data_IF_230630525362
#
_entry.id   IF_230630525362
#
_cell.length_a   1.000
_cell.length_b   1.000
_cell.length_c   1.000
_cell.angle_alpha   90.00
_cell.angle_beta   90.00
_cell.angle_gamma   90.00
#
_symmetry.space_group_name_H-M   'P 1'
#
loop_
_entity.id
_entity.type
_entity.pdbx_description
1 polymer ?
#
# COMPACT_ATOMS: atom_id res chain seq x y z
N UNK A 1 -18.61 -3.79 -13.58
CA UNK A 1 -19.90 -4.66 -13.36
C UNK A 1 -19.62 -5.05 -12.05
N UNK A 2 -20.54 -5.54 -11.18
CA UNK A 2 -20.17 -6.51 -9.52
C UNK A 2 -20.75 -7.67 -9.81
N UNK A 3 -19.78 -8.83 -9.67
CA UNK A 3 -20.71 -10.39 -9.72
C UNK A 3 -20.45 -10.33 -8.13
N UNK A 4 -21.53 -11.56 -7.86
CA UNK A 4 -21.69 -12.15 -6.02
C UNK A 4 -20.03 -13.25 -6.17
N UNK A 5 -19.43 -13.07 -5.31
CA UNK A 5 -18.75 -14.01 -5.51
C UNK A 5 -18.93 -14.99 -4.31
N UNK A 6 -19.44 -16.12 -3.82
CA UNK A 6 -19.47 -17.52 -2.75
C UNK A 6 -17.75 -17.78 -2.35
N UNK A 7 -17.64 -17.00 -1.03
CA UNK A 7 -16.27 -18.29 -0.59
C UNK A 7 -17.15 -19.24 0.75
N UNK A 8 -16.27 -20.68 0.15
CA UNK A 8 -15.97 -21.15 1.67
C UNK A 8 -14.98 -20.94 2.38
N UNK A 9 -15.19 -20.56 3.44
CA UNK A 9 -14.24 -19.81 4.61
C UNK A 9 -14.70 -20.72 6.20
N UNK A 10 -13.35 -20.94 6.91
CA UNK A 10 -13.45 -21.58 8.74
C UNK A 10 -14.47 -20.21 9.75
N UNK A 11 -15.49 -20.69 9.94
CA UNK A 11 -15.87 -19.61 10.91
C UNK A 11 -15.29 -18.57 12.09
N UNK A 12 -14.36 -19.90 12.58
CA UNK A 12 -13.48 -18.48 13.16
C UNK A 12 -12.44 -17.47 12.41
N UNK A 13 -12.28 -17.52 10.98
CA UNK A 13 -11.69 -17.02 10.11
C UNK A 13 -12.83 -15.97 9.79
N UNK A 14 -13.81 -16.02 10.17
CA UNK A 14 -14.93 -14.89 9.25
C UNK A 14 -15.64 -14.04 10.65
N UNK A 15 -15.21 -14.67 12.05
CA UNK A 15 -15.12 -13.93 13.50
C UNK A 15 -14.28 -12.84 13.07
N UNK A 16 -13.16 -13.13 13.12
CA UNK A 16 -11.86 -12.37 12.90
C UNK A 16 -11.99 -11.41 11.99
N UNK A 17 -12.07 -11.40 10.81
CA UNK A 17 -12.32 -10.77 9.37
C UNK A 17 -13.14 -9.55 9.74
N UNK A 18 -14.34 -10.19 10.63
CA UNK A 18 -15.24 -9.22 11.32
C UNK A 18 -15.02 -7.74 12.10
N UNK A 19 -14.36 -8.94 13.14
CA UNK A 19 -13.79 -7.25 14.42
C UNK A 19 -12.85 -6.78 13.42
N UNK A 20 -11.77 -7.18 12.67
CA UNK A 20 -10.60 -6.42 11.95
C UNK A 20 -11.75 -5.48 11.32
N UNK A 21 -12.45 -6.01 10.52
CA UNK A 21 -13.41 -5.02 9.41
C UNK A 21 -13.90 -3.84 10.21
N UNK A 22 -14.54 -4.17 11.63
CA UNK A 22 -15.45 -3.02 12.18
C UNK A 22 -14.33 -2.35 13.01
N UNK A 23 -12.83 -2.53 13.41
CA UNK A 23 -11.67 -1.98 14.08
C UNK A 23 -11.33 -0.74 12.75
N UNK A 24 -11.44 -1.01 11.03
CA UNK A 24 -10.85 -0.71 10.15
C UNK A 24 -11.43 0.23 10.00
N UNK A 25 -12.89 0.11 10.11
CA UNK A 25 -13.82 1.11 9.98
C UNK A 25 -14.32 0.83 7.92
N UNK A 26 -14.01 -0.60 7.61
CA UNK A 26 -13.78 -0.99 6.12
C UNK A 26 -15.11 -1.91 6.30
N UNK A 27 -15.70 -2.31 5.45
CA UNK A 27 -16.56 -3.19 4.79
C UNK A 27 -16.01 -4.59 4.61
N UNK A 28 -16.44 -6.25 5.14
CA UNK A 28 -15.85 -7.41 4.75
C UNK A 28 -15.55 -7.85 3.42
N UNK A 29 -16.66 -6.80 2.28
CA UNK A 29 -16.67 -7.14 0.87
C UNK A 29 -15.32 -6.19 0.49
N UNK A 30 -15.53 -4.98 0.42
CA UNK A 30 -14.29 -3.95 0.47
C UNK A 30 -12.47 -4.63 1.04
N UNK A 31 -12.62 -5.10 1.74
CA UNK A 31 -11.56 -5.89 2.25
C UNK A 31 -10.83 -6.81 1.09
N UNK A 32 -12.18 -7.43 0.83
CA UNK A 32 -11.85 -8.65 0.06
C UNK A 32 -11.61 -8.59 -1.29
N UNK A 33 -12.16 -7.35 -1.71
CA UNK A 33 -12.33 -7.02 -2.83
C UNK A 33 -10.77 -6.31 -3.38
N UNK A 34 -10.14 -5.01 -2.31
CA UNK A 34 -9.00 -4.81 -1.92
C UNK A 34 -7.73 -5.84 -2.18
N UNK A 35 -7.78 -6.55 -1.68
CA UNK A 35 -6.72 -7.79 -1.60
C UNK A 35 -7.14 -8.42 -3.04
N UNK A 36 -7.96 -9.04 -3.66
CA UNK A 36 -7.81 -9.36 -4.73
C UNK A 36 -7.65 -8.32 -5.94
N UNK A 37 -7.62 -7.38 -5.96
CA UNK A 37 -7.31 -6.33 -6.79
C UNK A 37 -5.84 -5.71 -6.82
N UNK A 38 -4.79 -5.82 -5.15
CA UNK A 38 -3.59 -5.64 -5.30
C UNK A 38 -2.78 -7.05 -5.93
N UNK A 39 -3.81 -8.19 -5.47
CA UNK A 39 -3.10 -9.58 -5.70
C UNK A 39 -3.11 -9.72 -7.20
N UNK A 40 -3.78 -9.14 -8.10
CA UNK A 40 -4.02 -9.17 -9.49
C UNK A 40 -2.91 -8.31 -10.05
N UNK A 41 -2.98 -7.17 -9.37
CA UNK A 41 -1.96 -5.88 -9.79
C UNK A 41 -0.51 -6.19 -9.51
N UNK A 42 -0.05 -6.74 -8.09
CA UNK A 42 1.34 -7.28 -7.99
C UNK A 42 1.69 -8.07 -8.85
N UNK A 43 0.77 -8.66 -9.83
CA UNK A 43 1.74 -9.51 -10.96
C UNK A 43 1.44 -8.58 -12.23
N UNK A 44 1.65 -7.17 -12.17
CA UNK A 44 2.17 -6.14 -13.20
C UNK A 44 3.04 -5.73 -12.29
N UNK A 45 4.73 -6.28 -12.27
CA UNK A 45 5.24 -6.16 -11.75
C UNK A 45 5.75 -4.58 -12.42
N UNK A 46 5.70 -3.40 -13.21
CA UNK A 46 6.42 -2.54 -13.23
C UNK A 46 5.50 -0.94 -12.58
N UNK A 47 4.33 -1.07 -12.42
CA UNK A 47 3.72 0.44 -12.13
C UNK A 47 3.00 -0.06 -10.76
N UNK A 48 2.93 -0.76 -9.90
CA UNK A 48 2.38 -0.77 -8.60
C UNK A 48 2.89 0.12 -7.55
N UNK A 49 4.95 -0.45 -7.53
CA UNK A 49 5.25 0.09 -6.15
C UNK A 49 5.18 1.65 -6.63
N UNK A 50 6.08 1.95 -8.04
CA UNK A 50 6.38 3.68 -8.41
C UNK A 50 5.24 4.27 -7.98
N UNK A 51 4.10 4.03 -8.56
CA UNK A 51 2.46 4.23 -8.23
C UNK A 51 2.33 4.85 -6.87
N UNK A 52 2.65 4.03 -5.64
CA UNK A 52 2.56 4.29 -4.60
C UNK A 52 3.38 4.95 -3.97
N UNK A 53 4.67 5.25 -4.72
CA UNK A 53 5.97 5.88 -4.22
C UNK A 53 5.85 7.67 -4.94
N UNK A 54 4.96 7.58 -6.08
CA UNK A 54 4.54 9.24 -6.71
C UNK A 54 3.08 9.70 -6.03
N UNK A 55 2.11 8.49 -5.50
CA UNK A 55 1.18 9.49 -4.43
C UNK A 55 2.06 9.61 -3.37
N UNK A 56 2.39 9.24 -2.84
CA UNK A 56 3.08 9.92 -1.50
C UNK A 56 4.21 11.49 -2.07
N UNK A 57 4.98 11.17 -3.23
CA UNK A 57 5.73 12.16 -3.48
C UNK A 57 4.94 13.55 -3.89
N UNK A 58 3.24 12.60 -4.61
CA UNK A 58 2.71 14.48 -5.20
C UNK A 58 2.27 15.37 -4.08
N UNK A 59 2.38 14.69 -2.61
CA UNK A 59 2.38 15.81 -1.16
C UNK A 59 3.74 16.56 -1.25
N UNK A 60 4.78 15.96 -1.61
CA UNK A 60 6.59 16.38 -1.36
C UNK A 60 6.76 17.63 -2.49
N UNK A 61 6.48 18.87 -2.17
CA UNK A 61 7.01 19.81 -3.30
C UNK A 61 8.52 19.73 -3.32
N UNK A 62 8.92 18.76 -4.74
CA UNK A 62 10.63 18.46 -4.91
C UNK A 62 10.94 19.54 -5.37
N UNK A 63 11.71 20.63 -5.05
CA UNK A 63 12.29 22.08 -5.98
C UNK A 63 13.22 21.05 -7.11
N UNK A 64 13.13 22.00 -8.13
CA UNK A 64 13.37 22.16 -9.28
C UNK A 64 15.46 21.65 -9.11
N UNK A 65 15.56 21.99 -8.17
CA UNK A 65 17.15 22.06 -7.71
C UNK A 65 17.60 20.59 -6.85
N UNK A 66 16.91 19.75 -6.81
CA UNK A 66 16.54 18.33 -6.22
C UNK A 66 17.55 17.36 -6.48
N UNK A 67 18.88 17.85 -6.01
CA UNK A 67 20.04 16.58 -6.25
C UNK A 67 19.90 15.58 -5.42
N UNK A 68 19.59 14.24 -5.71
CA UNK A 68 19.39 13.20 -5.08
C UNK A 68 20.33 12.61 -4.88
N UNK A 69 21.49 12.74 -4.85
CA UNK A 69 22.72 11.97 -4.89
C UNK A 69 23.46 12.70 -3.31
N UNK A 70 23.56 14.39 -3.72
CA UNK A 70 23.65 15.05 -2.44
C UNK A 70 23.19 14.98 -1.07
N UNK A 71 21.82 14.84 -1.62
CA UNK A 71 21.31 14.66 0.03
C UNK A 71 21.21 13.35 0.36
N UNK A 72 21.59 12.43 -0.28
CA UNK A 72 21.60 11.05 0.24
C UNK A 72 23.21 10.99 0.95
N UNK A 73 23.90 11.55 0.31
CA UNK A 73 25.62 11.67 0.43
C UNK A 73 25.63 12.66 2.38
N UNK A 74 24.72 13.67 2.15
CA UNK A 74 24.53 14.52 3.76
C UNK A 74 24.63 13.39 4.42
N UNK A 75 23.02 12.86 4.18
CA UNK A 75 22.34 12.06 5.25
C UNK A 75 23.30 10.89 6.14
N UNK A 76 24.26 10.16 4.66
CA UNK A 76 25.13 8.74 5.38
C UNK A 76 26.33 9.52 6.10
N UNK A 77 26.85 10.53 5.58
CA UNK A 77 27.38 11.58 6.22
C UNK A 77 27.33 11.55 7.75
N UNK A 78 26.21 12.26 7.91
CA UNK A 78 25.50 12.93 9.30
C UNK A 78 25.09 11.70 10.43
N UNK A 79 24.41 10.53 9.46
CA UNK A 79 24.27 9.05 10.18
C UNK A 79 25.13 8.93 10.94
N UNK A 80 26.77 8.72 9.85
CA UNK A 80 27.42 7.84 10.61
C UNK A 80 28.99 8.36 11.21
N UNK A 81 29.25 9.98 10.96
CA UNK A 81 29.98 10.98 11.79
C UNK A 81 29.34 11.02 12.99
N UNK A 82 28.35 10.18 13.81
CA UNK A 82 27.94 10.65 15.13
C UNK A 82 27.72 9.57 15.75
#
# INVERSE_FOLDING_TARGET
MARKLTLNVDENIIEKAKVYASETGRSLSGLVENYLKNLVEEHHPENSQKEKITKLAGKIQIPEDFDEEKILREYFEEKHLK
#
